data_IF_102873972207
#
_entry.id   IF_102873972207
#
_cell.length_a   1.000
_cell.length_b   1.000
_cell.length_c   1.000
_cell.angle_alpha   90.00
_cell.angle_beta   90.00
_cell.angle_gamma   90.00
#
_symmetry.space_group_name_H-M   'P 1'
#
loop_
_entity.id
_entity.type
_entity.pdbx_description
1 polymer ?
#
# COMPACT_ATOMS: atom_id res chain seq x y z
N UNK A 1 24.50 4.50 -7.11
CA UNK A 1 23.71 3.87 -6.46
C UNK A 1 22.31 4.00 -6.66
N UNK A 2 21.71 3.14 -7.63
CA UNK A 2 20.58 2.22 -8.37
C UNK A 2 19.52 2.48 -7.72
N UNK A 3 18.54 3.56 -7.38
CA UNK A 3 17.41 3.27 -7.00
C UNK A 3 16.66 3.20 -8.23
N UNK A 4 16.47 2.11 -8.30
CA UNK A 4 15.03 1.46 -9.17
C UNK A 4 14.11 1.52 -8.60
N UNK A 5 13.59 2.84 -8.85
CA UNK A 5 11.79 3.26 -8.55
C UNK A 5 11.23 2.31 -9.95
N UNK A 6 11.09 1.21 -9.81
CA UNK A 6 10.27 0.38 -10.71
C UNK A 6 8.80 0.95 -9.81
N UNK A 7 7.86 0.89 -10.11
CA UNK A 7 6.66 1.39 -9.63
C UNK A 7 5.92 0.33 -9.26
N UNK A 8 5.76 -0.14 -7.79
CA UNK A 8 4.91 -1.07 -7.53
C UNK A 8 3.61 -0.83 -7.79
N UNK A 9 3.03 -2.15 -8.39
CA UNK A 9 1.52 -2.61 -8.88
C UNK A 9 1.38 -2.12 -7.42
N UNK A 10 -0.05 -1.71 -7.70
CA UNK A 10 -1.05 -1.56 -6.65
C UNK A 10 -1.60 -2.87 -5.97
N UNK A 11 -1.66 -3.16 -4.48
CA UNK A 11 -1.45 -4.02 -3.79
C UNK A 11 -3.42 -4.04 -3.00
N UNK A 12 -3.98 -5.08 -3.22
CA UNK A 12 -5.48 -5.24 -2.81
C UNK A 12 -5.85 -6.04 -1.43
N UNK A 13 -6.04 -5.27 -0.50
CA UNK A 13 -6.79 -5.47 0.14
C UNK A 13 -6.93 -7.19 0.85
N UNK A 14 -6.40 -7.17 2.07
CA UNK A 14 -6.13 -8.81 1.94
C UNK A 14 -4.49 -9.39 1.84
N UNK A 15 -3.88 -8.91 0.82
CA UNK A 15 -2.88 -9.03 0.15
C UNK A 15 -1.62 -8.74 1.35
N UNK A 16 -0.46 -9.49 1.05
CA UNK A 16 0.51 -9.26 2.12
C UNK A 16 1.00 -8.16 1.90
N UNK A 17 1.70 -6.74 2.24
CA UNK A 17 2.57 -5.70 2.22
C UNK A 17 3.82 -6.45 1.84
N UNK A 18 4.22 -6.31 0.13
CA UNK A 18 5.27 -6.42 -0.14
C UNK A 18 6.56 -5.53 0.35
N UNK A 19 6.42 -4.62 1.01
CA UNK A 19 7.65 -3.96 1.30
C UNK A 19 6.81 -2.43 2.59
N UNK A 20 7.74 -2.42 3.16
CA UNK A 20 7.17 -1.78 4.80
C UNK A 20 7.71 -0.14 4.00
N UNK A 21 6.08 0.57 4.54
CA UNK A 21 6.44 1.97 4.13
C UNK A 21 4.82 2.47 4.29
N UNK A 22 4.53 3.61 3.83
CA UNK A 22 3.44 4.52 3.42
C UNK A 22 2.75 4.33 2.16
N UNK A 23 1.60 3.90 2.58
CA UNK A 23 0.58 3.40 1.56
C UNK A 23 -0.76 4.33 1.23
N UNK A 24 -1.43 4.75 0.56
CA UNK A 24 -2.35 4.98 -0.02
C UNK A 24 -3.41 4.48 -0.20
N UNK A 25 -4.63 4.31 -0.34
CA UNK A 25 -5.69 3.67 -0.58
C UNK A 25 -6.09 4.39 -2.30
N UNK A 26 -6.72 3.92 -3.45
CA UNK A 26 -6.92 4.17 -4.30
C UNK A 26 -8.70 4.69 -4.46
N UNK A 27 -9.24 5.58 -4.52
CA UNK A 27 -10.47 5.85 -4.51
C UNK A 27 -10.95 7.35 -4.87
N UNK A 28 -12.27 7.90 -4.40
CA UNK A 28 -12.89 8.92 -4.41
C UNK A 28 -12.12 9.44 -2.97
N UNK A 29 -12.75 8.71 -2.25
CA UNK A 29 -11.97 8.58 -0.38
C UNK A 29 -10.65 8.55 -0.06
N UNK A 30 -9.89 8.82 0.29
CA UNK A 30 -8.31 8.79 0.38
C UNK A 30 -8.38 8.60 1.63
N UNK A 31 -6.98 7.88 1.90
CA UNK A 31 -6.17 7.82 3.20
C UNK A 31 -5.13 7.38 2.82
N UNK A 32 -4.23 7.79 4.39
CA UNK A 32 -3.08 7.03 4.47
C UNK A 32 -2.68 6.24 5.34
N UNK A 33 -1.69 5.20 5.46
CA UNK A 33 -1.62 4.53 6.66
C UNK A 33 0.19 3.80 6.49
N UNK A 34 0.47 3.61 7.31
CA UNK A 34 2.14 2.79 7.66
C UNK A 34 1.49 1.37 8.07
N UNK A 35 2.11 0.61 6.66
CA UNK A 35 2.17 -1.06 6.57
C UNK A 35 3.76 -1.55 6.55
N UNK A 36 3.79 -2.77 8.18
CA UNK A 36 5.29 -3.49 7.46
C UNK A 36 5.03 -3.92 6.76
N UNK A 37 5.95 -4.47 5.98
CA UNK A 37 5.99 -5.35 5.04
C UNK A 37 5.21 -6.75 5.92
N UNK A 38 4.93 -8.15 5.31
CA UNK A 38 4.45 -9.18 4.68
C UNK A 38 3.06 -8.95 6.15
N UNK A 39 3.08 -7.84 6.64
CA UNK A 39 1.33 -7.64 6.89
C UNK A 39 0.21 -7.49 6.00
N UNK A 40 -0.88 -7.78 6.59
CA UNK A 40 -1.78 -7.32 5.16
C UNK A 40 -2.38 -6.45 5.57
N UNK A 41 -2.34 -6.34 3.91
CA UNK A 41 -3.26 -4.79 3.33
C UNK A 41 -4.54 -4.60 4.17
N UNK A 42 -4.84 -3.54 5.05
CA UNK A 42 -5.90 -3.49 5.66
C UNK A 42 -7.18 -3.08 4.37
N UNK A 43 -8.80 -3.44 4.91
CA UNK A 43 -9.68 -2.71 4.09
C UNK A 43 -9.52 -1.15 4.62
N UNK A 44 -10.51 -0.35 3.70
CA UNK A 44 -10.65 1.11 4.06
C UNK A 44 -12.75 0.76 4.93
N UNK A 45 -13.20 1.28 6.01
CA UNK A 45 -14.29 1.09 6.28
C UNK A 45 -14.77 -0.01 6.37
N UNK A 46 -14.14 -1.12 5.98
CA UNK A 46 -14.59 -2.95 6.00
C UNK A 46 -14.86 -2.82 4.17
N UNK A 47 -14.10 -2.13 3.29
CA UNK A 47 -14.24 -2.41 1.93
C UNK A 47 -13.21 -2.63 1.57
N UNK A 48 -12.65 -3.73 0.44
CA UNK A 48 -11.35 -3.85 -0.22
C UNK A 48 -11.28 -3.10 -1.47
N UNK A 49 -9.96 -2.45 -0.99
CA UNK A 49 -9.56 -1.20 -2.19
C UNK A 49 -8.41 -1.80 -1.80
N UNK A 50 -7.84 -0.98 -3.30
CA UNK A 50 -6.65 -1.06 -3.74
C UNK A 50 -5.36 -0.12 -3.07
N UNK A 51 -4.23 -0.40 -2.65
CA UNK A 51 -2.81 0.26 -2.26
C UNK A 51 -2.23 0.67 -3.18
N UNK A 52 -1.41 1.78 -3.15
CA UNK A 52 -0.07 2.40 -4.10
C UNK A 52 0.84 2.58 -2.94
N UNK A 53 1.78 2.35 -2.74
CA UNK A 53 3.37 2.93 -1.87
C UNK A 53 3.60 4.75 -2.33
N UNK A 54 3.18 5.38 -1.30
CA UNK A 54 4.16 6.60 -1.37
C UNK A 54 5.50 6.88 -0.85
N UNK A 55 5.91 6.33 -0.10
CA UNK A 55 6.87 6.28 0.72
C UNK A 55 7.00 4.96 1.31
N UNK A 56 8.30 4.42 0.65
CA UNK A 56 9.02 3.35 1.13
C UNK A 56 10.01 3.54 2.14
N UNK A 57 10.09 2.83 3.64
CA UNK A 57 10.67 2.71 4.93
C UNK A 57 12.34 1.51 4.60
#
# INVERSE_FOLDING_TARGET
MTSDTKPLSPVKSGQKCPVSGIWKNLGTFTTTIAISEKTAMPEYCGVKVLWMLLYQS
#
